data_IF_399829863832
#
_entry.id   IF_399829863832
#
_cell.length_a   1.000
_cell.length_b   1.000
_cell.length_c   1.000
_cell.angle_alpha   90.00
_cell.angle_beta   90.00
_cell.angle_gamma   90.00
#
_symmetry.space_group_name_H-M   'P 1'
#
loop_
_entity.id
_entity.type
_entity.pdbx_description
1 polymer ?
#
# COMPACT_ATOMS: atom_id res chain seq x y z
N UNK A 1 5.97 -12.21 1.32
CA UNK A 1 6.75 -12.22 0.38
C UNK A 1 8.01 -11.97 1.02
N UNK A 2 8.86 -12.78 1.03
CA UNK A 2 10.34 -13.38 1.86
C UNK A 2 11.07 -12.46 1.27
N UNK A 3 11.36 -11.31 1.20
CA UNK A 3 12.57 -10.48 0.83
C UNK A 3 13.79 -10.51 1.24
N UNK A 4 15.00 -10.50 0.70
CA UNK A 4 16.57 -10.85 1.60
C UNK A 4 16.76 -9.40 1.77
N UNK A 5 17.56 -9.16 2.49
CA UNK A 5 18.11 -7.96 3.54
C UNK A 5 18.01 -6.56 3.14
N UNK A 6 19.20 -6.52 1.52
CA UNK A 6 19.31 -5.54 1.22
C UNK A 6 17.86 -4.97 -0.05
N UNK A 7 16.80 -6.10 -0.49
CA UNK A 7 15.61 -5.72 -1.26
C UNK A 7 14.75 -5.50 0.02
N UNK A 8 14.54 -5.63 1.16
CA UNK A 8 13.66 -5.01 2.19
C UNK A 8 14.09 -3.46 2.15
N UNK A 9 15.23 -3.20 2.58
CA UNK A 9 16.05 -1.92 2.42
C UNK A 9 15.58 -1.31 0.87
N UNK A 10 15.86 -1.40 -0.26
CA UNK A 10 15.30 -0.79 -1.19
C UNK A 10 13.59 -0.61 -1.48
N UNK A 11 12.68 -2.11 -0.67
CA UNK A 11 11.06 -1.28 -0.66
C UNK A 11 11.03 -0.84 0.35
N UNK A 12 11.83 -0.43 1.73
CA UNK A 12 11.49 0.65 2.27
C UNK A 12 11.53 2.07 1.78
N UNK A 13 12.92 2.11 0.87
CA UNK A 13 13.30 3.13 0.32
C UNK A 13 12.34 3.76 -0.85
N UNK A 14 11.49 2.50 -1.24
CA UNK A 14 10.45 2.66 -2.28
C UNK A 14 9.52 3.28 -1.87
N UNK A 15 8.31 2.66 -0.86
CA UNK A 15 7.39 3.00 -0.29
C UNK A 15 7.76 4.16 0.23
N UNK A 16 8.71 5.22 0.70
CA UNK A 16 8.97 6.49 1.49
C UNK A 16 8.96 7.29 0.16
N UNK A 17 9.65 6.57 -1.33
CA UNK A 17 9.55 7.43 -2.33
C UNK A 17 8.35 8.24 -2.76
N UNK A 18 7.65 6.96 -2.84
CA UNK A 18 6.30 6.80 -3.25
C UNK A 18 5.42 7.57 -2.14
N UNK A 19 5.51 7.44 -1.06
CA UNK A 19 4.78 8.50 0.24
C UNK A 19 5.12 10.13 -0.21
N UNK A 20 6.06 10.42 0.06
CA UNK A 20 6.67 11.65 -0.24
C UNK A 20 6.05 12.22 -1.85
N UNK A 21 6.11 11.75 -3.00
CA UNK A 21 5.62 11.88 -4.16
C UNK A 21 4.07 11.58 -4.06
N UNK A 22 2.89 11.12 -3.33
CA UNK A 22 1.93 11.27 -2.76
C UNK A 22 1.13 12.27 -1.82
N UNK A 23 2.12 12.83 -0.94
CA UNK A 23 2.04 13.52 -0.35
C UNK A 23 2.22 15.16 -1.12
N UNK A 24 2.58 15.28 -2.28
CA UNK A 24 2.71 16.59 -3.20
C UNK A 24 1.31 17.14 -3.35
N UNK A 25 1.51 18.46 -3.55
CA UNK A 25 -0.27 19.00 -4.22
C UNK A 25 -0.14 18.58 -5.73
N UNK A 26 -1.18 18.18 -6.47
CA UNK A 26 -1.53 17.67 -7.52
C UNK A 26 -1.51 16.49 -7.98
N UNK A 27 -0.61 15.65 -7.16
CA UNK A 27 -0.69 14.00 -7.05
C UNK A 27 -1.94 13.04 -7.26
N UNK A 28 -2.00 12.47 -8.32
CA UNK A 28 -3.08 11.52 -8.66
C UNK A 28 -2.61 9.98 -8.25
N UNK A 29 -2.85 9.54 -7.24
CA UNK A 29 -2.32 7.56 -6.83
C UNK A 29 -3.12 7.34 -7.39
N UNK A 30 -4.11 7.20 -8.10
CA UNK A 30 -5.06 5.72 -9.12
C UNK A 30 -3.89 5.71 -10.15
N UNK A 31 -3.88 7.22 -10.79
CA UNK A 31 -2.58 7.45 -12.22
C UNK A 31 -1.47 6.84 -11.74
N UNK A 32 -0.61 7.25 -10.31
CA UNK A 32 0.87 6.26 -10.21
C UNK A 32 0.57 5.25 -10.02
N UNK A 33 -0.38 4.60 -9.39
CA UNK A 33 -0.54 3.25 -9.13
C UNK A 33 -0.90 2.37 -10.45
N UNK A 34 -1.29 2.69 -11.46
CA UNK A 34 -1.39 2.04 -12.89
C UNK A 34 -0.10 2.21 -13.83
N UNK A 35 0.06 3.51 -14.02
CA UNK A 35 1.64 3.34 -14.42
C UNK A 35 2.93 2.39 -13.55
N UNK A 36 2.93 2.76 -12.56
CA UNK A 36 3.51 1.58 -12.16
C UNK A 36 3.43 0.50 -12.24
N UNK A 37 2.17 -0.27 -11.97
CA UNK A 37 1.92 -1.50 -12.65
C UNK A 37 2.03 -2.19 -14.22
N UNK A 38 1.76 -1.15 -14.85
CA UNK A 38 2.11 -1.19 -16.02
C UNK A 38 3.81 -1.65 -16.33
N UNK A 39 4.60 -0.84 -15.68
CA UNK A 39 5.96 -0.84 -15.82
C UNK A 39 6.47 -2.14 -15.40
N UNK A 40 5.39 -2.90 -14.33
CA UNK A 40 6.05 -4.41 -13.88
C UNK A 40 5.29 -5.40 -15.16
N UNK A 41 4.09 -5.10 -16.24
CA UNK A 41 3.79 -6.04 -16.40
C UNK A 41 4.92 -5.66 -17.65
N UNK A 42 5.38 -5.04 -18.20
CA UNK A 42 6.27 -4.73 -19.03
C UNK A 42 7.67 -5.77 -18.43
N UNK A 43 8.32 -5.13 -17.43
CA UNK A 43 9.14 -5.72 -16.71
C UNK A 43 9.10 -7.77 -16.77
N UNK A 44 8.29 -7.50 -16.72
CA UNK A 44 7.44 -9.12 -16.76
C UNK A 44 7.64 -10.02 -17.51
N UNK A 45 6.99 -9.44 -18.80
CA UNK A 45 7.39 -9.67 -20.42
C UNK A 45 8.63 -9.44 -20.76
N UNK A 46 9.45 -8.82 -21.01
CA UNK A 46 11.06 -7.83 -21.23
C UNK A 46 11.61 -8.60 -20.13
N UNK A 47 12.19 -9.65 -19.92
CA UNK A 47 13.25 -10.58 -19.15
C UNK A 47 14.65 -9.77 -19.36
N UNK A 48 15.20 -9.16 -20.63
CA UNK A 48 16.41 -8.51 -21.51
C UNK A 48 16.24 -7.16 -20.25
N UNK A 49 15.32 -6.13 -20.19
CA UNK A 49 15.12 -5.51 -19.54
C UNK A 49 15.24 -5.37 -17.97
N UNK A 50 14.12 -6.11 -17.51
CA UNK A 50 14.13 -6.59 -16.38
C UNK A 50 15.28 -6.79 -15.37
N UNK A 51 16.45 -7.57 -16.14
CA UNK A 51 17.93 -8.17 -15.63
C UNK A 51 18.62 -6.90 -15.88
N UNK A 52 18.46 -6.10 -17.27
CA UNK A 52 19.57 -4.14 -17.15
C UNK A 52 18.77 -3.40 -15.58
N UNK A 53 17.37 -3.30 -15.45
CA UNK A 53 17.22 -2.39 -14.14
C UNK A 53 17.50 -2.93 -13.33
N UNK A 54 17.47 -4.54 -12.99
CA UNK A 54 17.72 -5.15 -11.52
C UNK A 54 19.37 -5.61 -11.36
N UNK A 55 19.88 -5.15 -12.54
CA UNK A 55 21.70 -5.26 -12.08
C UNK A 55 22.30 -4.62 -11.10
N UNK A 56 22.14 -5.40 -9.51
CA UNK A 56 23.18 -4.60 -9.00
C UNK A 56 24.54 -4.14 -8.89
N UNK A 57 25.19 -4.83 -10.05
CA UNK A 57 26.95 -4.45 -10.22
C UNK A 57 27.24 -3.29 -11.50
N UNK A 58 25.36 -3.01 -11.72
CA UNK A 58 26.02 -1.53 -12.52
C UNK A 58 25.60 -0.31 -11.21
N UNK A 59 26.55 0.50 -11.90
CA UNK A 59 26.05 1.79 -11.40
C UNK A 59 25.02 2.35 -11.39
N UNK A 60 23.89 3.07 -9.92
CA UNK A 60 22.35 3.15 -9.90
C UNK A 60 22.47 4.59 -11.38
N UNK A 61 23.30 5.25 -11.36
CA UNK A 61 22.71 6.55 -12.15
C UNK A 61 22.77 5.55 -13.20
N UNK A 62 23.69 4.74 -14.24
CA UNK A 62 23.37 4.19 -15.17
C UNK A 62 22.27 3.14 -15.45
N UNK A 63 21.66 2.93 -14.50
CA UNK A 63 20.48 1.86 -14.21
C UNK A 63 19.17 2.96 -14.43
N UNK A 64 19.19 4.17 -13.70
CA UNK A 64 18.45 4.99 -13.67
C UNK A 64 18.45 5.68 -14.76
N UNK A 65 19.69 6.34 -15.36
CA UNK A 65 20.07 6.83 -16.87
C UNK A 65 19.10 5.70 -17.90
N UNK A 66 19.08 4.47 -18.08
CA UNK A 66 18.13 3.27 -18.70
C UNK A 66 16.43 3.72 -18.39
N UNK A 67 16.33 3.86 -17.49
CA UNK A 67 14.82 4.20 -17.05
C UNK A 67 14.53 5.18 -17.48
N UNK A 68 14.89 6.16 -17.36
CA UNK A 68 14.48 7.48 -17.75
C UNK A 68 14.21 7.65 -19.34
N UNK A 69 15.42 7.15 -19.76
CA UNK A 69 15.24 7.19 -21.43
C UNK A 69 14.02 6.18 -21.88
N UNK A 70 13.77 5.35 -21.15
CA UNK A 70 12.60 4.13 -22.02
C UNK A 70 11.24 4.92 -21.57
N UNK A 71 10.77 5.63 -19.97
CA UNK A 71 10.29 6.23 -19.88
C UNK A 71 9.61 7.41 -19.71
N UNK A 72 10.63 8.36 -20.44
CA UNK A 72 10.60 9.58 -20.18
C UNK A 72 9.22 10.09 -21.08
N UNK A 73 8.59 11.20 -20.93
CA UNK A 73 7.16 11.65 -21.74
C UNK A 73 6.05 10.26 -21.75
N UNK A 74 6.12 9.11 -21.12
CA UNK A 74 5.34 7.60 -21.30
C UNK A 74 5.03 7.75 -19.90
N UNK A 75 5.46 8.26 -18.53
CA UNK A 75 5.20 8.42 -17.37
C UNK A 75 4.66 9.51 -16.30
N UNK A 76 3.83 10.12 -15.22
CA UNK A 76 4.06 11.20 -14.53
C UNK A 76 4.99 11.35 -13.52
N UNK A 77 5.50 12.54 -13.85
CA UNK A 77 6.81 12.68 -12.94
C UNK A 77 6.90 12.38 -11.74
N UNK A 78 5.43 12.28 -11.23
CA UNK A 78 5.65 11.08 -9.82
C UNK A 78 5.94 9.75 -9.82
N UNK A 79 5.33 9.06 -10.90
CA UNK A 79 5.90 7.24 -10.94
C UNK A 79 7.22 7.54 -11.88
N UNK A 80 8.02 8.42 -12.35
CA UNK A 80 8.81 8.40 -12.94
C UNK A 80 10.08 8.38 -11.81
N UNK A 81 9.65 9.43 -10.70
CA UNK A 81 10.86 9.17 -9.41
C UNK A 81 10.87 8.55 -9.00
N UNK A 82 9.86 7.76 -8.15
CA UNK A 82 9.90 6.19 -7.30
C UNK A 82 10.13 5.25 -8.28
N UNK A 83 9.98 5.17 -9.72
CA UNK A 83 10.81 4.21 -10.59
C UNK A 83 12.56 4.11 -10.34
N UNK A 84 12.82 5.67 -10.52
CA UNK A 84 13.92 6.33 -10.77
C UNK A 84 14.81 5.43 -9.37
N UNK A 85 13.82 5.61 -7.94
CA UNK A 85 14.45 5.31 -6.70
C UNK A 85 14.52 4.07 -6.50
N UNK A 86 13.29 2.84 -7.46
CA UNK A 86 13.61 1.66 -7.41
C UNK A 86 14.92 1.21 -8.20
N UNK A 87 15.01 1.91 -9.08
CA UNK A 87 16.06 1.53 -10.25
C UNK A 87 17.52 1.67 -9.25
N UNK A 88 17.69 2.96 -8.44
CA UNK A 88 18.72 3.22 -8.25
C UNK A 88 19.52 2.35 -6.89
N UNK A 89 17.87 1.45 -6.33
CA UNK A 89 18.26 1.03 -4.96
C UNK A 89 18.82 -0.01 -5.33
N UNK A 90 19.44 -1.32 -3.94
CA UNK A 90 20.12 -2.86 -4.09
C UNK A 90 18.91 -3.44 -4.22
N UNK A 91 18.67 -4.44 -4.85
CA UNK A 91 18.00 -5.80 -4.99
C UNK A 91 18.49 -6.51 -4.93
N UNK A 92 18.47 -7.60 -4.37
CA UNK A 92 18.64 -8.57 -4.18
C UNK A 92 18.96 -9.72 -5.54
N UNK A 93 17.58 -9.72 -5.84
CA UNK A 93 17.20 -10.75 -7.41
C UNK A 93 16.37 -8.83 -8.62
N UNK A 94 16.98 -9.27 -9.66
CA UNK A 94 15.94 -8.74 -10.44
C UNK A 94 14.56 -8.72 -10.38
N UNK A 95 14.10 -10.28 -9.92
CA UNK A 95 12.72 -10.25 -9.30
C UNK A 95 12.27 -9.54 -8.18
N UNK A 96 12.90 -9.46 -6.98
CA UNK A 96 12.71 -8.86 -5.93
C UNK A 96 12.26 -7.02 -6.29
N UNK A 97 13.15 -6.60 -7.65
CA UNK A 97 13.03 -4.80 -7.81
C UNK A 97 12.08 -5.15 -8.33
N UNK A 98 11.17 -5.72 -9.58
CA UNK A 98 9.84 -6.05 -10.14
C UNK A 98 8.68 -5.87 -8.68
N UNK A 99 9.24 -7.20 -7.52
CA UNK A 99 8.21 -7.66 -6.53
C UNK A 99 7.67 -5.96 -5.50
N UNK A 100 8.95 -5.25 -5.21
CA UNK A 100 9.19 -4.30 -5.19
C UNK A 100 8.35 -2.78 -5.42
N UNK A 101 8.65 -3.06 -7.07
CA UNK A 101 7.72 -1.97 -7.91
C UNK A 101 5.93 -2.46 -7.56
N UNK A 102 5.96 -3.62 -7.93
CA UNK A 102 4.24 -4.00 -7.92
C UNK A 102 4.03 -3.92 -6.20
N UNK A 103 4.32 -3.56 -5.28
CA UNK A 103 3.79 -2.96 -4.11
C UNK A 103 3.55 -1.50 -3.88
N UNK A 104 4.88 -0.99 -4.72
CA UNK A 104 4.67 0.27 -4.79
C UNK A 104 3.38 0.72 -5.43
N UNK A 105 3.47 0.12 -6.77
CA UNK A 105 1.83 0.80 -7.41
C UNK A 105 0.55 0.07 -6.23
N UNK A 106 0.44 -1.15 -5.75
CA UNK A 106 -0.57 -1.81 -4.97
C UNK A 106 -0.82 -0.49 -4.00
N UNK A 107 0.33 0.26 -3.08
CA UNK A 107 0.21 0.84 -2.49
C UNK A 107 -0.47 2.07 -2.83
N UNK A 108 -0.36 2.28 -4.04
CA UNK A 108 -0.62 3.77 -4.76
C UNK A 108 -2.08 3.44 -4.81
N UNK A 109 -2.47 2.73 -5.64
CA UNK A 109 -3.72 2.45 -5.44
C UNK A 109 -4.63 2.27 -4.11
N UNK A 110 -4.04 1.63 -3.52
CA UNK A 110 -4.85 1.64 -1.81
C UNK A 110 -4.55 3.10 -1.51
N UNK A 111 -3.66 4.11 -1.84
CA UNK A 111 -3.72 5.56 -1.33
C UNK A 111 -4.71 6.52 -1.99
N UNK A 112 -4.74 5.89 -3.24
CA UNK A 112 -6.20 6.41 -3.69
C UNK A 112 -7.59 6.42 -3.60
N UNK A 113 -7.55 5.26 -3.01
CA UNK A 113 -9.09 4.83 -2.12
C UNK A 113 -9.01 5.31 -1.13
N UNK A 114 -7.67 5.16 0.00
CA UNK A 114 -8.12 6.45 0.90
C UNK A 114 -7.91 7.37 1.26
N UNK A 115 -7.81 8.57 0.20
CA UNK A 115 -8.12 9.66 -0.26
C UNK A 115 -9.20 9.83 -0.92
N UNK A 116 -10.09 8.71 -1.12
CA UNK A 116 -11.34 9.00 -1.71
C UNK A 116 -12.45 8.78 -0.48
N UNK A 117 -11.80 8.04 0.32
CA UNK A 117 -12.84 7.85 1.64
C UNK A 117 -13.33 6.62 1.18
N UNK A 118 -13.04 5.45 0.40
CA UNK A 118 -13.51 4.17 -0.43
C UNK A 118 -12.89 2.85 0.11
N UNK A 119 -11.85 3.19 1.09
CA UNK A 119 -10.93 2.39 1.49
C UNK A 119 -11.55 1.01 2.26
N UNK A 120 -12.67 0.97 3.16
CA UNK A 120 -13.32 0.23 3.82
C UNK A 120 -13.96 -0.50 2.49
N UNK A 121 -14.63 0.26 1.44
CA UNK A 121 -15.39 -0.45 0.18
C UNK A 121 -14.06 -1.31 -0.14
N UNK A 122 -13.47 -0.98 -0.43
CA UNK A 122 -12.64 -1.79 -1.58
C UNK A 122 -11.72 -2.82 -0.47
N UNK A 123 -11.49 -2.82 0.56
CA UNK A 123 -11.23 -3.58 1.73
C UNK A 123 -12.25 -4.62 1.80
N UNK A 124 -13.43 -4.43 1.97
CA UNK A 124 -14.57 -5.15 1.84
C UNK A 124 -15.15 -6.23 0.67
N UNK A 125 -14.82 -5.62 -0.56
CA UNK A 125 -14.85 -6.36 -2.24
C UNK A 125 -13.65 -6.79 -2.27
N UNK A 126 -12.39 -6.38 -1.85
CA UNK A 126 -11.25 -7.54 -1.72
C UNK A 126 -11.60 -8.72 -1.38
N UNK A 127 -12.04 -8.98 -0.07
CA UNK A 127 -12.31 -9.90 0.95
C UNK A 127 -13.68 -10.52 0.60
N UNK A 128 -14.76 -10.17 -0.49
CA UNK A 128 -15.83 -10.56 -1.25
C UNK A 128 -14.97 -11.22 -2.61
N UNK A 129 -13.88 -10.70 -2.85
CA UNK A 129 -13.90 -11.75 -4.43
C UNK A 129 -12.70 -12.95 -3.91
N UNK A 130 -11.86 -12.43 -2.99
CA UNK A 130 -11.02 -13.78 -2.55
C UNK A 130 -12.14 -14.65 -2.01
N UNK A 131 -12.92 -14.77 -1.35
CA UNK A 131 -14.15 -15.89 -0.73
C UNK A 131 -14.98 -16.50 -2.05
N UNK A 132 -15.29 -15.55 -3.37
CA UNK A 132 -15.93 -16.06 -4.23
C UNK A 132 -15.10 -17.12 -5.13
N UNK A 133 -13.74 -16.85 -5.00
CA UNK A 133 -12.40 -17.27 -5.77
C UNK A 133 -12.39 -18.55 -5.18
N UNK A 134 -12.25 -18.69 -3.62
CA UNK A 134 -11.92 -20.01 -3.23
C UNK A 134 -13.40 -20.81 -2.79
N UNK A 135 -14.32 -20.18 -3.08
CA UNK A 135 -15.63 -20.80 -3.38
C UNK A 135 -16.19 -21.78 -4.01
N UNK A 136 -14.66 -21.22 -5.44
CA UNK A 136 -15.58 -21.37 -6.60
C UNK A 136 -13.84 -22.51 -7.15
N UNK A 137 -14.20 -23.64 -7.25
CA UNK A 137 -12.86 -24.42 -7.33
C UNK A 137 -12.19 -24.09 -8.94
N UNK A 138 -13.24 -24.29 -9.43
CA UNK A 138 -13.32 -24.48 -11.30
C UNK A 138 -12.68 -22.73 -11.74
N UNK A 139 -13.24 -22.25 -10.69
CA UNK A 139 -12.71 -20.21 -11.09
C UNK A 139 -11.14 -20.67 -10.66
N UNK A 140 -10.81 -20.95 -9.68
CA UNK A 140 -9.60 -20.64 -8.75
C UNK A 140 -8.23 -21.68 -9.63
N UNK A 141 -8.84 -22.74 -10.23
CA UNK A 141 -8.16 -23.33 -11.38
C UNK A 141 -7.66 -22.64 -12.67
N UNK A 142 -8.46 -22.22 -13.29
CA UNK A 142 -9.04 -21.67 -14.41
C UNK A 142 -7.66 -20.23 -14.10
N UNK A 143 -8.06 -19.66 -13.22
CA UNK A 143 -6.92 -17.96 -12.99
C UNK A 143 -5.33 -18.65 -12.55
N UNK A 144 -5.60 -20.08 -11.54
CA UNK A 144 -4.08 -20.21 -11.77
C UNK A 144 -3.46 -21.29 -12.55
N UNK A 145 -4.32 -21.37 -14.20
CA UNK A 145 -3.83 -22.43 -14.82
C UNK A 145 -2.06 -21.57 -15.34
N UNK A 146 -1.16 -21.88 -15.23
CA UNK A 146 0.32 -21.44 -16.38
C UNK A 146 0.18 -21.25 -17.67
N UNK A 147 -0.81 -22.49 -18.11
CA UNK A 147 -0.98 -22.15 -19.73
C UNK A 147 -1.55 -21.44 -20.61
N UNK A 148 -2.84 -20.95 -19.58
CA UNK A 148 -4.22 -20.14 -20.16
C UNK A 148 -3.12 -18.62 -20.20
N UNK A 149 -3.27 -17.80 -21.55
CA UNK A 149 -2.79 -16.89 -21.96
C UNK A 149 -3.26 -15.31 -20.49
N UNK A 150 -2.05 -14.56 -20.35
CA UNK A 150 -2.93 -13.95 -19.23
C UNK A 150 -3.93 -12.91 -19.64
N UNK A 151 -3.48 -12.55 -20.73
CA UNK A 151 -5.42 -12.02 -21.33
C UNK A 151 -6.57 -12.35 -21.35
N UNK A 152 -6.65 -13.51 -21.17
CA UNK A 152 -7.81 -14.39 -21.32
C UNK A 152 -8.18 -14.41 -19.61
N UNK A 153 -7.22 -14.41 -18.76
CA UNK A 153 -7.38 -14.32 -17.54
C UNK A 153 -8.48 -13.92 -17.42
N UNK A 154 -7.60 -11.88 -17.57
CA UNK A 154 -7.46 -10.81 -17.28
C UNK A 154 -9.51 -10.69 -18.13
N UNK A 155 -9.81 -11.19 -19.04
CA UNK A 155 -10.91 -11.17 -19.61
C UNK A 155 -12.32 -11.92 -18.57
N UNK A 156 -11.45 -12.67 -18.07
CA UNK A 156 -12.56 -13.97 -17.31
C UNK A 156 -12.91 -12.39 -15.75
N UNK A 157 -11.80 -12.10 -15.26
CA UNK A 157 -11.74 -11.11 -14.27
C UNK A 157 -12.97 -10.18 -14.47
N UNK A 158 -12.26 -9.61 -15.70
CA UNK A 158 -13.53 -8.26 -16.61
C UNK A 158 -14.88 -8.98 -16.29
N UNK A 159 -15.32 -9.98 -17.18
CA UNK A 159 -16.49 -10.76 -17.09
C UNK A 159 -17.03 -10.78 -15.86
N UNK A 160 -16.52 -10.87 -14.57
CA UNK A 160 -16.87 -11.48 -13.41
C UNK A 160 -17.36 -10.10 -12.50
N UNK A 161 -16.31 -9.41 -12.79
CA UNK A 161 -16.82 -8.02 -11.81
C UNK A 161 -16.70 -6.73 -12.10
N UNK A 162 -16.39 -6.58 -13.75
CA UNK A 162 -16.51 -4.80 -14.58
C UNK A 162 -17.48 -4.80 -13.69
N UNK A 163 -17.37 -3.22 -13.21
CA UNK A 163 -18.85 -2.71 -12.62
C UNK A 163 -19.54 -2.96 -11.39
N UNK A 164 -19.60 -3.78 -10.98
CA UNK A 164 -20.11 -4.43 -9.66
C UNK A 164 -18.86 -3.94 -8.53
N UNK A 165 -17.70 -4.02 -8.56
CA UNK A 165 -16.53 -3.59 -7.71
C UNK A 165 -16.12 -2.05 -8.03
N UNK A 166 -15.49 -1.70 -7.18
CA UNK A 166 -14.31 -0.10 -7.56
C UNK A 166 -13.69 -0.51 -8.53
N UNK A 167 -13.41 0.87 -9.03
CA UNK A 167 -12.13 0.30 -9.99
C UNK A 167 -10.66 0.19 -9.43
N UNK A 168 -10.70 0.83 -8.18
CA UNK A 168 -9.51 0.14 -7.37
C UNK A 168 -9.72 -1.40 -7.51
N UNK A 169 -10.44 -2.30 -6.95
CA UNK A 169 -10.44 -3.22 -6.55
C UNK A 169 -10.53 -4.51 -7.68
N UNK A 170 -11.07 -3.44 -9.01
CA UNK A 170 -11.02 -4.31 -10.26
C UNK A 170 -9.18 -4.17 -10.86
N UNK A 171 -8.78 -3.56 -10.71
CA UNK A 171 -7.33 -3.05 -11.42
C UNK A 171 -6.33 -4.38 -10.16
N UNK A 172 -6.23 -4.06 -9.22
CA UNK A 172 -5.95 -5.00 -8.30
C UNK A 172 -6.13 -6.38 -8.54
N UNK A 173 -7.26 -6.80 -8.68
CA UNK A 173 -7.62 -8.24 -9.04
C UNK A 173 -6.84 -8.75 -10.08
N UNK A 174 -6.95 -7.88 -11.25
CA UNK A 174 -6.23 -8.02 -12.37
C UNK A 174 -5.09 -8.44 -12.59
N UNK A 175 -4.60 -7.22 -12.06
CA UNK A 175 -3.02 -7.60 -11.90
C UNK A 175 -2.64 -8.98 -10.92
N UNK A 176 -3.02 -9.19 -9.52
CA UNK A 176 -2.91 -10.61 -9.01
C UNK A 176 -3.22 -11.90 -9.99
N UNK A 177 -4.11 -12.03 -11.05
CA UNK A 177 -4.06 -12.89 -11.53
C UNK A 177 -3.29 -13.01 -12.67
N UNK A 178 -2.73 -11.54 -13.39
CA UNK A 178 -1.74 -11.91 -14.29
C UNK A 178 -0.08 -11.93 -13.55
N UNK A 179 -0.11 -11.76 -12.40
CA UNK A 179 1.31 -12.45 -11.62
C UNK A 179 1.45 -13.52 -10.86
N UNK A 180 0.25 -14.05 -10.91
CA UNK A 180 -0.13 -15.18 -9.78
C UNK A 180 0.59 -16.23 -10.11
N UNK A 181 1.48 -16.89 -11.14
CA UNK A 181 2.60 -17.39 -12.16
C UNK A 181 2.74 -18.55 -10.78
N UNK A 182 1.92 -19.36 -10.54
CA UNK A 182 1.61 -20.45 -9.82
C UNK A 182 1.95 -20.38 -8.45
N UNK A 183 1.72 -19.75 -7.73
CA UNK A 183 1.58 -18.94 -6.23
C UNK A 183 0.08 -19.04 -5.49
N UNK A 184 -0.52 -19.58 -6.50
CA UNK A 184 -2.01 -19.69 -6.23
C UNK A 184 -2.72 -18.62 -6.05
N UNK A 185 -3.94 -18.07 -6.87
CA UNK A 185 -4.34 -16.66 -7.04
C UNK A 185 -5.11 -16.51 -5.40
N UNK A 186 -5.19 -17.13 -4.53
CA UNK A 186 -6.60 -17.29 -3.06
C UNK A 186 -5.20 -16.46 -2.21
N UNK A 187 -4.29 -17.05 -2.39
CA UNK A 187 -2.54 -16.28 -1.40
C UNK A 187 -2.47 -14.63 -1.92
N UNK A 188 -2.48 -14.89 -3.40
CA UNK A 188 -2.59 -13.20 -3.92
C UNK A 188 -3.45 -12.59 -3.55
N UNK A 189 -4.54 -12.91 -3.49
CA UNK A 189 -6.10 -12.06 -3.32
C UNK A 189 -5.61 -12.04 -1.39
N UNK A 190 -5.60 -13.00 -0.81
CA UNK A 190 -5.74 -13.41 0.95
C UNK A 190 -4.48 -11.82 1.22
N UNK A 191 -3.43 -11.62 0.44
CA UNK A 191 -2.46 -10.81 0.93
C UNK A 191 -2.64 -9.02 0.35
N UNK A 192 -3.39 -9.04 -0.67
CA UNK A 192 -4.56 -7.67 -0.75
C UNK A 192 -5.35 -7.08 -0.14
N UNK A 193 -6.12 -8.19 0.31
CA UNK A 193 -7.18 -8.43 1.74
C UNK A 193 -6.27 -7.55 2.68
N UNK A 194 -5.22 -8.58 2.88
CA UNK A 194 -4.26 -7.96 4.22
C UNK A 194 -3.43 -6.16 4.41
N UNK A 195 -3.38 -6.19 2.80
CA UNK A 195 -2.87 -4.70 2.54
C UNK A 195 -3.73 -3.99 2.51
N UNK A 196 -4.77 -3.82 2.23
CA UNK A 196 -5.86 -3.05 2.65
C UNK A 196 -6.12 -3.11 3.73
N UNK A 197 -6.52 -4.13 4.33
CA UNK A 197 -6.80 -3.86 5.99
C UNK A 197 -6.11 -3.19 6.57
N UNK A 198 -4.61 -3.28 6.23
CA UNK A 198 -3.33 -2.84 7.25
C UNK A 198 -3.54 -1.27 6.68
N UNK A 199 -3.78 -0.59 5.45
CA UNK A 199 -3.80 0.78 5.21
C UNK A 199 -5.55 1.19 6.01
N UNK A 200 -6.29 0.77 5.86
CA UNK A 200 -7.87 1.08 6.81
C UNK A 200 -7.03 1.32 7.86
N UNK A 201 -6.72 0.31 8.46
CA UNK A 201 -6.28 0.43 9.94
C UNK A 201 -5.36 1.74 10.40
N UNK A 202 -5.21 2.00 9.60
CA UNK A 202 -3.94 3.44 9.50
C UNK A 202 -4.10 4.27 9.05
N UNK A 203 -6.01 4.76 8.84
CA UNK A 203 -6.73 5.40 8.25
C UNK A 203 -7.65 5.86 9.04
N UNK A 204 -7.41 5.12 10.66
CA UNK A 204 -8.41 5.04 11.76
C UNK A 204 -7.66 5.50 12.71
N UNK A 205 -7.85 6.62 13.31
CA UNK A 205 -7.68 7.01 14.78
C UNK A 205 -8.38 6.69 15.92
N UNK A 206 -7.87 5.52 16.50
CA UNK A 206 -9.04 5.05 17.93
C UNK A 206 -8.61 6.30 18.89
N UNK A 207 -9.38 6.92 20.01
CA UNK A 207 -9.12 7.77 20.58
C UNK A 207 -10.20 7.70 22.00
N UNK A 208 -9.03 7.17 22.93
CA UNK A 208 -9.78 7.10 24.28
C UNK A 208 -9.91 8.20 24.98
N UNK A 209 -10.80 8.75 25.59
CA UNK A 209 -11.35 10.07 26.09
C UNK A 209 -11.22 10.22 27.44
N UNK A 210 -11.10 10.40 28.72
CA UNK A 210 -11.64 10.45 30.08
C UNK A 210 -13.25 10.80 30.04
N UNK A 211 -13.17 12.10 29.10
CA UNK A 211 -15.04 13.06 28.79
C UNK A 211 -15.07 12.66 27.00
N UNK A 212 -16.72 13.22 27.45
CA UNK A 212 -17.10 13.47 25.74
C UNK A 212 -16.46 14.61 25.02
N UNK A 213 -15.72 14.63 24.00
CA UNK A 213 -15.19 15.44 23.39
C UNK A 213 -16.46 16.53 22.58
N UNK A 214 -16.26 17.69 22.78
CA UNK A 214 -17.41 18.28 21.64
C UNK A 214 -16.69 18.39 20.28
N UNK A 215 -17.63 18.79 19.37
CA UNK A 215 -17.34 18.88 18.07
C UNK A 215 -16.26 19.68 17.73
N UNK A 216 -15.78 20.77 18.18
CA UNK A 216 -14.69 21.41 17.65
C UNK A 216 -13.50 21.08 18.51
N UNK A 217 -13.33 19.95 19.38
CA UNK A 217 -12.28 19.31 20.00
C UNK A 217 -12.21 17.78 18.92
N UNK A 218 -12.80 17.73 18.31
CA UNK A 218 -13.04 16.33 17.73
C UNK A 218 -12.42 17.17 16.24
N UNK A 219 -13.35 17.97 15.48
CA UNK A 219 -12.17 18.86 14.82
C UNK A 219 -11.24 19.08 14.70
N UNK A 220 -10.89 20.02 15.74
CA UNK A 220 -8.98 20.21 16.14
C UNK A 220 -8.19 19.12 15.75
N UNK A 221 -8.78 17.86 16.74
CA UNK A 221 -7.75 16.61 16.97
C UNK A 221 -7.48 16.09 15.52
N UNK A 222 -8.85 16.06 14.53
CA UNK A 222 -8.94 15.48 12.85
C UNK A 222 -7.87 15.99 12.32
N UNK A 223 -8.06 17.28 12.24
CA UNK A 223 -7.02 18.42 11.51
C UNK A 223 -5.07 17.75 12.11
N UNK A 224 -4.97 17.62 13.45
CA UNK A 224 -3.95 17.81 13.59
C UNK A 224 -3.31 16.22 13.44
N UNK A 225 -4.05 15.43 13.29
CA UNK A 225 -3.95 14.05 13.17
C UNK A 225 -3.47 14.07 11.73
N UNK A 226 -4.11 14.88 11.09
CA UNK A 226 -4.39 14.51 9.64
C UNK A 226 -2.81 15.50 9.06
N UNK A 227 -2.15 16.46 9.84
CA UNK A 227 -1.07 17.22 9.49
C UNK A 227 -0.31 16.42 9.63
N UNK A 228 -0.28 15.85 11.21
CA UNK A 228 0.90 14.40 11.22
C UNK A 228 1.16 13.42 10.42
N UNK A 229 0.11 13.13 9.93
CA UNK A 229 0.22 11.56 9.32
C UNK A 229 0.36 12.13 7.44
N UNK A 230 -0.20 13.64 7.54
CA UNK A 230 -0.10 13.82 5.69
C UNK A 230 -1.29 13.20 5.05
N UNK A 231 -2.54 12.83 5.81
CA UNK A 231 -3.37 11.99 4.90
C UNK A 231 -4.80 12.38 5.54
N UNK A 232 -5.77 12.36 5.38
CA UNK A 232 -7.26 12.04 5.97
C UNK A 232 -6.89 11.22 7.18
N UNK A 233 -7.85 11.15 8.32
CA UNK A 233 -8.26 10.46 9.53
C UNK A 233 -9.08 10.42 9.89
N UNK A 234 -9.66 8.97 9.75
CA UNK A 234 -11.60 9.22 10.51
C UNK A 234 -10.91 8.83 12.00
N UNK A 235 -11.74 9.71 13.27
CA UNK A 235 -11.40 9.77 14.05
C UNK A 235 -12.75 8.56 14.64
N UNK A 236 -12.62 7.54 15.60
CA UNK A 236 -12.99 6.42 16.69
C UNK A 236 -13.01 6.93 17.91
N UNK A 237 -14.05 7.72 18.46
CA UNK A 237 -13.98 8.36 19.83
C UNK A 237 -14.63 7.30 20.78
N UNK A 238 -13.92 6.65 21.90
CA UNK A 238 -14.50 5.80 22.64
C UNK A 238 -14.23 6.86 24.38
N UNK A 239 -14.95 6.68 25.09
CA UNK A 239 -15.08 7.55 26.02
C UNK A 239 -14.61 6.56 27.58
N UNK A 240 -13.84 6.44 27.99
CA UNK A 240 -13.45 5.45 29.53
C UNK A 240 -13.01 6.67 30.54
N UNK A 241 -14.07 6.24 31.64
CA UNK A 241 -13.43 7.62 32.26
C UNK A 241 -12.60 6.82 33.40
N UNK A 242 -11.96 5.80 33.71
CA UNK A 242 -10.96 5.30 34.28
C UNK A 242 -9.47 5.76 33.80
N UNK A 243 -9.57 6.82 32.75
CA UNK A 243 -8.50 7.37 32.16
C UNK A 243 -7.98 8.44 33.54
N UNK A 244 -8.68 8.89 33.61
CA UNK A 244 -8.58 9.62 34.83
C UNK A 244 -8.63 11.23 34.41
N UNK A 245 -7.70 11.48 32.89
CA UNK A 245 -7.94 12.50 32.43
C UNK A 245 -6.93 12.11 30.96
N UNK A 246 -6.97 13.42 29.92
CA UNK A 246 -6.31 13.30 29.23
C UNK A 246 -6.57 12.10 27.87
N UNK A 247 -6.21 11.91 27.10
CA UNK A 247 -6.59 11.25 25.69
C UNK A 247 -5.11 10.53 25.06
N UNK A 248 -5.38 9.52 24.78
CA UNK A 248 -4.67 8.33 24.23
C UNK A 248 -5.35 8.26 22.40
N UNK A 249 -4.28 8.23 21.60
CA UNK A 249 -4.49 8.01 20.57
C UNK A 249 -4.21 6.86 20.01
N UNK A 250 -4.75 5.96 19.38
CA UNK A 250 -3.98 4.72 18.62
C UNK A 250 -4.29 5.06 17.14
N UNK A 251 -3.21 4.41 16.46
CA UNK A 251 -3.24 5.03 14.36
C UNK A 251 -2.52 3.53 14.14
N UNK A 252 -3.00 2.25 14.25
CA UNK A 252 -2.10 1.00 13.38
C UNK A 252 -1.63 0.69 14.63
N UNK A 253 -0.45 0.28 14.55
CA UNK A 253 0.51 -0.22 15.81
C UNK A 253 0.81 1.23 16.32
N UNK A 254 0.80 2.36 16.41
CA UNK A 254 1.11 3.38 17.22
C UNK A 254 0.34 4.01 17.90
N UNK A 255 0.92 4.11 19.31
CA UNK A 255 0.58 4.65 20.42
C UNK A 255 0.76 5.88 21.24
N UNK A 256 0.22 7.27 20.50
CA UNK A 256 0.27 8.90 20.98
C UNK A 256 -0.66 8.79 22.84
N UNK A 257 0.17 8.78 23.56
CA UNK A 257 -0.77 8.54 25.06
C UNK A 257 -0.17 10.06 25.64
N UNK A 258 -1.43 10.85 25.60
CA UNK A 258 -1.72 11.89 26.36
C UNK A 258 -2.28 12.17 27.53
N UNK A 259 -2.45 11.07 28.33
CA UNK A 259 -3.31 10.53 29.47
C UNK A 259 -2.70 11.36 30.84
N UNK A 260 -3.02 11.99 31.97
CA UNK A 260 -2.62 12.13 33.12
C UNK A 260 -1.74 11.29 33.80
N UNK A 261 -2.36 9.84 33.72
CA UNK A 261 -1.88 8.78 34.10
C UNK A 261 -0.90 8.36 33.40
N UNK A 262 -0.52 8.29 32.04
CA UNK A 262 0.84 8.07 31.38
C UNK A 262 1.89 8.84 31.41
N UNK A 263 2.11 10.37 31.96
CA UNK A 263 2.70 11.60 32.55
C UNK A 263 2.91 10.82 33.76
N UNK A 264 2.34 11.11 34.77
CA UNK A 264 2.55 10.57 36.27
C UNK A 264 3.62 9.32 36.28
N UNK A 265 3.38 8.46 35.30
CA UNK A 265 4.17 6.98 35.26
C UNK A 265 5.07 7.16 34.55
N UNK A 266 5.43 8.10 33.64
CA UNK A 266 6.56 8.62 32.73
C UNK A 266 8.07 9.00 33.74
N UNK A 267 7.51 10.33 34.36
CA UNK A 267 8.06 11.11 35.57
C UNK A 267 8.38 9.92 36.28
N UNK A 268 7.69 9.10 37.03
CA UNK A 268 8.10 8.37 38.39
C UNK A 268 9.37 7.34 37.68
N UNK A 269 9.10 6.98 36.53
CA UNK A 269 10.15 6.16 35.95
C UNK A 269 11.22 6.89 35.61
N UNK A 270 11.64 8.03 35.48
CA UNK A 270 12.52 8.77 35.10
C UNK A 270 13.39 9.17 36.65
N UNK A 271 12.21 9.65 37.53
CA UNK A 271 13.09 9.99 39.09
C UNK A 271 13.54 8.63 39.48
N UNK A 272 13.30 7.41 38.96
CA UNK A 272 13.67 5.88 39.65
C UNK A 272 15.05 5.84 39.17
N UNK A 273 15.38 6.24 37.84
CA UNK A 273 16.80 6.22 37.12
C UNK A 273 17.37 7.00 37.60
N UNK A 274 17.44 7.96 38.44
CA UNK A 274 18.47 8.95 38.76
C UNK A 274 18.70 8.43 39.95
#
# INVERSE_FOLDING_TARGET
>A
MTLHAASREALDLAERSLGEVLAGAGAEPAKVGDELLSVVDLLDREIGLRRAVGDSSVAPESRQGLVRRLFDGKLSEQALKVLDTVAGSRWSSPRELVDGLESAGRSALLTAAEKAGNIETVESQLFQVARIVAGAPELEAALSDLSAPADAKRTLVRGLFAGKVDAVVETLVEQAVQRAKGRGIGNALDKLVALAAQRRERSVAYVTSANALTDEQRALLGTKLDGIYGRPIALHVEIDPALGGGLVVRVGDEVIDGSTSGQLAAVRRTLSRA
#
